data_IF_796157036771
#
_entry.id   IF_796157036771
#
_cell.length_a   1.000
_cell.length_b   1.000
_cell.length_c   1.000
_cell.angle_alpha   90.00
_cell.angle_beta   90.00
_cell.angle_gamma   90.00
#
_symmetry.space_group_name_H-M   'P 1'
#
loop_
_entity.id
_entity.type
_entity.pdbx_description
1 polymer ?
#
# COMPACT_ATOMS: atom_id res chain seq x y z
N UNK A 1 -6.13 -32.07 25.67
CA UNK A 1 -7.06 -31.45 24.46
C UNK A 1 -5.93 -30.99 23.57
N UNK A 2 -5.98 -31.79 22.30
CA UNK A 2 -5.35 -31.65 21.08
C UNK A 2 -5.79 -30.76 20.08
N UNK A 3 -5.35 -29.29 19.66
CA UNK A 3 -5.91 -28.69 18.68
C UNK A 3 -6.41 -29.04 17.56
N UNK A 4 -6.89 -29.38 16.91
CA UNK A 4 -7.46 -30.41 15.79
C UNK A 4 -7.03 -28.88 14.77
N UNK A 5 -5.80 -28.86 13.89
CA UNK A 5 -5.26 -27.58 13.38
C UNK A 5 -5.92 -28.33 12.05
N UNK A 6 -7.29 -27.64 11.76
CA UNK A 6 -8.08 -27.64 10.65
C UNK A 6 -7.22 -26.82 9.35
N UNK A 7 -6.96 -26.97 7.97
CA UNK A 7 -5.85 -26.12 7.38
C UNK A 7 -6.88 -25.07 6.75
N UNK A 8 -6.56 -23.76 6.23
CA UNK A 8 -7.62 -22.75 6.06
C UNK A 8 -7.88 -23.40 4.31
N UNK A 9 -9.35 -22.93 4.07
CA UNK A 9 -9.53 -23.29 2.92
C UNK A 9 -9.31 -22.24 1.63
N UNK A 10 -9.05 -21.84 0.24
CA UNK A 10 -9.34 -21.10 -0.53
C UNK A 10 -10.03 -20.00 -0.40
N UNK A 11 -11.20 -19.98 -0.21
CA UNK A 11 -12.21 -19.07 0.11
C UNK A 11 -12.16 -18.53 1.11
N UNK A 12 -11.52 -18.79 2.50
CA UNK A 12 -10.70 -18.22 3.40
C UNK A 12 -9.72 -17.55 3.40
N UNK A 13 -8.82 -17.81 2.83
CA UNK A 13 -7.61 -17.49 2.09
C UNK A 13 -8.21 -16.01 1.37
N UNK A 14 -8.80 -16.21 0.63
CA UNK A 14 -9.56 -15.23 -0.47
C UNK A 14 -9.79 -13.69 0.46
N UNK A 15 -10.87 -14.64 1.28
CA UNK A 15 -11.41 -13.15 2.08
C UNK A 15 -10.04 -12.83 3.02
N UNK A 16 -9.55 -13.28 3.50
CA UNK A 16 -8.41 -12.55 4.40
C UNK A 16 -7.55 -11.81 3.62
N UNK A 17 -7.30 -12.30 2.48
CA UNK A 17 -6.39 -11.51 1.26
C UNK A 17 -7.11 -9.62 1.24
N UNK A 18 -8.61 -10.27 1.12
CA UNK A 18 -9.55 -8.81 -0.14
C UNK A 18 -9.56 -8.19 1.42
N UNK A 19 -9.98 -8.58 2.72
CA UNK A 19 -9.89 -7.56 3.89
C UNK A 19 -8.88 -7.15 3.91
N UNK A 20 -7.74 -7.40 4.03
CA UNK A 20 -6.27 -7.33 4.23
C UNK A 20 -5.75 -6.40 3.04
N UNK A 21 -6.14 -6.50 1.73
CA UNK A 21 -5.62 -5.85 0.82
C UNK A 21 -6.81 -4.56 1.06
N UNK A 22 -8.41 -4.41 1.37
CA UNK A 22 -9.20 -3.32 1.37
C UNK A 22 -8.60 -2.24 2.03
N UNK A 23 -8.24 -2.29 3.65
CA UNK A 23 -7.05 -1.46 4.35
C UNK A 23 -6.09 -1.03 3.54
N UNK A 24 -5.32 -2.12 3.44
CA UNK A 24 -4.26 -1.58 2.73
C UNK A 24 -3.99 -0.61 1.77
N UNK A 25 -5.18 -0.81 0.49
CA UNK A 25 -5.61 0.18 -0.42
C UNK A 25 -6.54 1.05 0.03
N UNK A 26 -6.89 1.91 1.20
CA UNK A 26 -7.50 2.62 1.59
C UNK A 26 -6.09 3.47 2.42
N UNK A 27 -5.29 2.91 2.89
CA UNK A 27 -3.94 3.49 3.64
C UNK A 27 -2.95 4.27 1.87
N UNK A 28 -2.97 3.33 1.15
CA UNK A 28 -2.13 3.52 0.01
C UNK A 28 -3.02 5.18 -0.68
N UNK A 29 -4.33 4.89 -0.76
CA UNK A 29 -5.23 5.85 -1.32
C UNK A 29 -4.38 7.60 -0.44
N UNK A 30 -4.79 7.24 0.53
CA UNK A 30 -4.41 8.62 1.77
C UNK A 30 -3.07 9.12 0.97
N UNK A 31 -2.10 8.54 1.49
CA UNK A 31 -0.78 7.94 1.40
C UNK A 31 -0.42 8.86 -0.32
N UNK A 32 -0.86 8.25 -0.93
CA UNK A 32 -0.84 9.03 -2.73
C UNK A 32 -1.07 10.12 -2.82
N UNK A 33 -2.77 10.99 -2.61
CA UNK A 33 -2.75 11.87 -2.36
C UNK A 33 -2.12 13.12 -1.70
N UNK A 34 -0.68 12.98 -1.12
CA UNK A 34 -0.06 13.89 -0.30
C UNK A 34 1.29 13.52 -0.94
N UNK A 35 1.74 12.07 -1.68
CA UNK A 35 3.18 12.02 -1.55
C UNK A 35 3.31 11.72 -3.14
N UNK A 36 1.87 11.75 -4.20
CA UNK A 36 2.18 11.04 -5.83
C UNK A 36 2.63 12.88 -6.37
N UNK A 37 3.90 12.64 -6.68
CA UNK A 37 4.13 14.14 -7.26
C UNK A 37 3.84 13.93 -8.93
N UNK A 38 2.24 13.70 -9.33
CA UNK A 38 1.79 14.31 -10.22
C UNK A 38 1.90 15.40 -11.49
N UNK A 39 2.50 16.19 -10.75
CA UNK A 39 2.39 17.41 -11.60
C UNK A 39 4.17 17.25 -12.21
N UNK A 40 5.02 16.91 -11.97
CA UNK A 40 6.19 16.13 -12.83
C UNK A 40 5.89 14.96 -14.03
N UNK A 41 4.80 14.35 -13.60
CA UNK A 41 4.60 13.17 -15.07
C UNK A 41 3.56 13.94 -15.87
N UNK A 42 3.71 13.36 -16.92
CA UNK A 42 2.43 13.50 -17.85
C UNK A 42 2.34 12.34 -18.55
N UNK A 43 0.90 12.54 -19.53
CA UNK A 43 -0.37 11.86 -19.92
C UNK A 43 -0.29 10.12 -19.11
N UNK A 44 -0.35 9.46 -19.74
CA UNK A 44 -0.53 7.91 -19.00
C UNK A 44 0.31 7.58 -18.09
N UNK A 45 1.60 8.22 -17.60
CA UNK A 45 2.33 7.75 -16.60
C UNK A 45 1.84 8.43 -15.25
N UNK A 46 0.66 9.38 -15.06
CA UNK A 46 0.18 9.90 -13.77
C UNK A 46 -0.46 8.57 -13.40
N UNK A 47 -1.38 7.95 -13.86
CA UNK A 47 -2.59 6.81 -12.81
C UNK A 47 -1.53 5.86 -12.34
N UNK A 48 -0.20 5.79 -13.30
CA UNK A 48 0.63 4.52 -13.15
C UNK A 48 1.33 4.90 -11.52
N UNK A 49 1.94 6.32 -11.88
CA UNK A 49 2.99 7.04 -10.43
C UNK A 49 1.86 6.59 -9.54
N UNK A 50 0.46 7.01 -9.60
CA UNK A 50 -0.61 7.26 -8.50
C UNK A 50 -0.88 5.90 -7.75
N UNK A 51 -1.05 4.82 -9.16
CA UNK A 51 -1.32 3.70 -8.75
C UNK A 51 -0.14 2.37 -7.55
N UNK A 52 1.06 3.18 -8.11
CA UNK A 52 2.56 2.90 -7.55
C UNK A 52 2.76 3.62 -6.40
N UNK A 53 2.27 4.77 -6.05
CA UNK A 53 2.22 5.62 -4.83
C UNK A 53 1.12 4.56 -3.98
N UNK A 54 -0.19 4.00 -4.01
CA UNK A 54 -1.00 2.91 -3.27
C UNK A 54 -0.62 1.99 -3.03
N UNK A 55 -0.02 1.34 -4.29
CA UNK A 55 0.73 -0.38 -4.37
C UNK A 55 1.63 -0.54 -3.02
N UNK A 56 3.19 0.29 -3.37
CA UNK A 56 4.25 0.82 -2.76
C UNK A 56 4.20 1.74 -1.35
N UNK A 57 3.12 2.16 -1.16
CA UNK A 57 3.61 3.40 0.42
C UNK A 57 3.92 2.91 1.54
N UNK A 58 4.08 1.69 1.57
CA UNK A 58 5.04 1.38 2.95
C UNK A 58 6.62 1.35 2.77
N UNK A 59 6.92 0.64 1.39
CA UNK A 59 8.27 0.62 1.09
C UNK A 59 8.55 2.37 0.83
N UNK A 60 7.75 2.81 0.05
CA UNK A 60 8.07 4.63 -0.36
C UNK A 60 8.03 4.82 0.92
N UNK A 61 7.42 5.17 2.44
CA UNK A 61 7.46 5.44 3.35
C UNK A 61 9.39 5.48 4.10
N UNK A 62 10.01 4.35 3.75
CA UNK A 62 11.30 4.09 3.73
C UNK A 62 12.53 5.16 3.11
N UNK A 63 11.80 4.77 1.59
CA UNK A 63 12.26 5.38 0.71
C UNK A 63 12.32 6.95 0.04
N UNK A 64 11.66 7.77 1.23
CA UNK A 64 11.09 9.00 1.23
C UNK A 64 11.10 9.50 3.05
N UNK A 65 12.52 9.82 3.04
CA UNK A 65 13.13 9.88 4.69
C UNK A 65 12.47 11.18 5.09
N UNK A 66 11.60 12.12 4.28
CA UNK A 66 10.98 13.46 4.67
C UNK A 66 9.33 12.92 5.08
N UNK A 67 9.13 11.99 4.94
CA UNK A 67 7.74 11.34 5.25
C UNK A 67 7.37 11.85 7.30
N UNK A 68 8.73 11.56 7.65
CA UNK A 68 8.49 12.36 9.14
C UNK A 68 8.80 13.15 9.28
N UNK A 69 9.34 14.29 8.57
CA UNK A 69 9.64 15.65 8.86
C UNK A 69 11.33 15.51 9.77
N UNK A 70 11.90 14.47 9.60
CA UNK A 70 13.21 14.14 9.88
C UNK A 70 14.50 14.25 8.75
N UNK A 71 14.83 15.51 8.51
CA UNK A 71 15.46 16.00 7.62
C UNK A 71 16.98 15.31 8.36
N UNK A 72 17.69 13.97 7.49
CA UNK A 72 19.03 13.35 7.96
C UNK A 72 19.95 14.07 7.05
N UNK A 73 20.23 15.20 7.44
CA UNK A 73 21.35 16.34 6.22
C UNK A 73 22.82 15.77 6.85
#
# INVERSE_FOLDING_TARGET
METERKPMTVSEWLGATVMIGAVWILIGLFWADGHANLNEVFGTEKPITYALHVALWPVLIFTDLDVFGLHLT
#
